data_IF_512603735226
#
_entry.id   IF_512603735226
#
_cell.length_a   1.000
_cell.length_b   1.000
_cell.length_c   1.000
_cell.angle_alpha   90.00
_cell.angle_beta   90.00
_cell.angle_gamma   90.00
#
_symmetry.space_group_name_H-M   'P 1'
#
loop_
_entity.id
_entity.type
_entity.pdbx_description
1 polymer ?
#
# COMPACT_ATOMS: atom_id res chain seq x y z
N UNK A 1 -52.12 -23.29 -17.88
CA UNK A 1 -50.61 -23.31 -17.72
C UNK A 1 -50.42 -21.73 -17.44
N UNK A 2 -51.13 -21.65 -16.24
CA UNK A 2 -50.92 -20.04 -15.47
C UNK A 2 -50.02 -20.03 -13.79
N UNK A 3 -50.12 -21.81 -13.39
CA UNK A 3 -49.42 -21.70 -12.69
C UNK A 3 -47.97 -21.94 -12.34
N UNK A 4 -47.05 -22.30 -13.47
CA UNK A 4 -45.70 -22.22 -14.01
C UNK A 4 -45.15 -20.45 -14.16
N UNK A 5 -45.61 -19.67 -14.14
CA UNK A 5 -45.11 -18.33 -14.14
C UNK A 5 -44.95 -17.63 -13.14
N UNK A 6 -46.20 -17.70 -11.48
CA UNK A 6 -45.89 -17.36 -10.32
C UNK A 6 -44.41 -18.16 -9.82
N UNK A 7 -44.45 -19.41 -9.81
CA UNK A 7 -42.82 -19.84 -9.41
C UNK A 7 -41.98 -19.51 -9.89
N UNK A 8 -41.95 -18.91 -11.44
CA UNK A 8 -40.60 -18.13 -11.77
C UNK A 8 -40.41 -16.71 -11.31
N UNK A 9 -41.68 -16.13 -10.83
CA UNK A 9 -41.28 -14.54 -9.91
C UNK A 9 -40.89 -14.94 -8.72
N UNK A 10 -41.50 -16.15 -7.66
CA UNK A 10 -41.12 -16.03 -6.44
C UNK A 10 -39.32 -16.84 -6.44
N UNK A 11 -39.04 -17.32 -7.74
CA UNK A 11 -37.90 -17.43 -7.57
C UNK A 11 -36.71 -16.66 -7.92
N UNK A 12 -37.07 -15.74 -8.62
CA UNK A 12 -36.77 -14.80 -9.11
C UNK A 12 -36.18 -13.71 -7.88
N UNK A 13 -37.01 -13.59 -7.02
CA UNK A 13 -37.06 -12.41 -5.41
C UNK A 13 -36.03 -13.07 -4.51
N UNK A 14 -35.69 -14.20 -4.95
CA UNK A 14 -35.18 -14.97 -3.54
C UNK A 14 -33.69 -14.92 -4.32
N UNK A 15 -33.15 -14.23 -5.60
CA UNK A 15 -32.05 -13.92 -5.70
C UNK A 15 -31.22 -12.51 -5.36
N UNK A 16 -32.31 -11.71 -4.96
CA UNK A 16 -31.83 -10.47 -4.13
C UNK A 16 -31.55 -10.55 -2.73
N UNK A 17 -31.09 -11.26 -1.94
CA UNK A 17 -30.76 -11.16 -0.58
C UNK A 17 -29.54 -11.53 -0.51
N UNK A 18 -28.62 -11.77 -1.31
CA UNK A 18 -27.02 -11.85 -1.18
C UNK A 18 -26.74 -10.38 -1.59
N UNK A 19 -26.86 -9.34 -0.88
CA UNK A 19 -25.86 -7.52 -0.31
C UNK A 19 -25.83 -7.90 1.11
N UNK A 20 -24.82 -8.92 1.26
CA UNK A 20 -23.89 -8.57 2.23
C UNK A 20 -23.09 -6.94 2.08
N UNK A 21 -23.11 -6.28 2.67
CA UNK A 21 -22.48 -4.93 2.60
C UNK A 21 -21.39 -5.85 3.36
N UNK A 22 -20.35 -6.17 3.24
CA UNK A 22 -19.04 -6.43 4.22
C UNK A 22 -18.23 -5.16 4.46
N UNK A 23 -18.77 -4.18 5.29
CA UNK A 23 -17.97 -3.83 6.10
C UNK A 23 -16.68 -4.72 6.46
N UNK A 24 -15.28 -4.45 6.24
CA UNK A 24 -14.48 -5.15 6.48
C UNK A 24 -13.73 -4.14 7.29
N UNK A 25 -14.00 -4.02 8.36
CA UNK A 25 -12.90 -3.17 9.31
C UNK A 25 -11.67 -3.75 9.38
N UNK A 26 -10.85 -3.74 8.27
CA UNK A 26 -9.59 -3.95 7.93
C UNK A 26 -8.75 -3.28 9.12
N UNK A 27 -7.87 -4.14 9.93
CA UNK A 27 -6.82 -3.63 10.67
C UNK A 27 -6.66 -2.40 9.74
N UNK A 28 -6.65 -1.41 10.12
CA UNK A 28 -6.10 0.05 9.77
C UNK A 28 -6.93 1.03 9.71
N UNK A 29 -8.34 1.07 10.12
CA UNK A 29 -9.09 2.41 10.28
C UNK A 29 -9.99 2.29 9.47
N UNK A 30 -10.78 3.91 9.16
CA UNK A 30 -11.37 4.31 8.04
C UNK A 30 -10.04 4.48 6.76
N UNK A 31 -10.96 4.30 5.98
CA UNK A 31 -10.49 4.31 4.49
C UNK A 31 -10.89 5.56 4.23
N UNK A 32 -9.51 6.75 3.58
CA UNK A 32 -9.37 7.61 3.43
C UNK A 32 -9.26 7.57 1.92
N UNK A 33 -8.71 6.95 0.98
CA UNK A 33 -8.74 6.80 -0.34
C UNK A 33 -8.43 5.31 -0.92
N UNK A 34 -8.83 5.41 -2.26
CA UNK A 34 -8.36 3.98 -2.93
C UNK A 34 -8.31 4.43 -4.42
N UNK A 35 -7.54 3.82 -4.92
CA UNK A 35 -7.22 3.51 -6.09
C UNK A 35 -7.04 2.43 -6.51
N UNK A 36 -7.56 2.35 -7.35
CA UNK A 36 -7.38 0.42 -8.09
C UNK A 36 -7.74 -0.80 -7.10
N UNK A 37 -7.38 -1.37 -6.73
CA UNK A 37 -6.69 -2.74 -5.66
C UNK A 37 -5.80 -2.06 -4.64
N UNK A 38 -5.57 -0.86 -4.25
CA UNK A 38 -4.65 -0.08 -3.62
C UNK A 38 -5.67 0.53 -2.85
N UNK A 39 -5.66 0.86 -1.32
CA UNK A 39 -6.23 0.93 -0.40
C UNK A 39 -5.31 2.09 0.23
N UNK A 40 -5.80 3.58 1.00
CA UNK A 40 -5.06 3.89 1.50
C UNK A 40 -6.11 4.19 3.11
N UNK A 41 -5.77 3.69 4.06
CA UNK A 41 -6.17 3.79 5.08
C UNK A 41 -5.68 4.89 6.27
N UNK A 42 -6.39 5.27 7.27
CA UNK A 42 -5.62 6.50 8.42
C UNK A 42 -4.23 5.99 9.00
N UNK A 43 -4.31 4.39 9.86
CA UNK A 43 -3.48 4.18 9.79
C UNK A 43 -1.84 4.20 9.50
N UNK A 44 -2.20 4.84 7.99
CA UNK A 44 -0.49 4.67 7.33
C UNK A 44 -0.10 5.94 7.41
N UNK A 45 -1.14 7.04 7.83
CA UNK A 45 -0.92 7.97 8.13
C UNK A 45 -0.43 8.53 9.66
N UNK A 46 0.16 7.32 10.39
CA UNK A 46 1.25 7.34 11.50
C UNK A 46 2.11 8.35 11.56
N UNK A 47 2.61 9.57 12.14
CA UNK A 47 3.24 10.53 11.77
C UNK A 47 3.88 11.27 10.89
N UNK A 48 2.82 11.34 10.02
CA UNK A 48 2.98 12.64 8.71
C UNK A 48 2.59 13.68 9.57
N UNK A 49 1.66 13.97 10.43
CA UNK A 49 1.44 15.48 11.14
C UNK A 49 2.31 15.39 12.26
N UNK A 50 3.10 16.51 12.07
CA UNK A 50 3.71 17.01 13.44
C UNK A 50 3.41 17.29 14.44
N UNK A 51 3.58 17.17 15.74
CA UNK A 51 3.38 17.61 16.99
C UNK A 51 3.04 18.98 16.99
N UNK A 52 2.17 19.66 17.54
CA UNK A 52 1.61 21.47 18.16
C UNK A 52 1.32 22.24 16.93
N UNK A 53 0.62 20.93 15.48
CA UNK A 53 -0.28 22.48 14.82
C UNK A 53 -1.54 21.99 15.12
N UNK A 54 -2.03 23.49 14.66
CA UNK A 54 -3.96 23.73 14.30
C UNK A 54 -4.33 22.18 13.77
N UNK A 55 -5.36 22.43 13.91
CA UNK A 55 -6.41 21.25 13.64
C UNK A 55 -6.75 21.86 12.01
N UNK A 56 -6.43 23.05 11.52
CA UNK A 56 -6.49 23.53 10.44
C UNK A 56 -5.31 22.84 9.50
N UNK A 57 -4.50 23.51 9.86
CA UNK A 57 -2.82 22.99 9.61
C UNK A 57 -2.73 21.06 9.36
N UNK A 58 -3.33 20.68 10.10
CA UNK A 58 -3.57 19.22 10.60
C UNK A 58 -4.27 18.71 9.03
N UNK A 59 -5.32 18.83 9.05
CA UNK A 59 -6.23 18.68 7.76
C UNK A 59 -5.88 19.00 6.63
N UNK A 60 -5.15 20.06 6.60
CA UNK A 60 -4.70 20.60 5.31
C UNK A 60 -3.04 19.62 4.78
N UNK A 61 -2.23 19.28 5.88
CA UNK A 61 -1.29 18.16 5.81
C UNK A 61 -2.22 17.03 5.13
N UNK A 62 -2.85 16.54 6.10
CA UNK A 62 -3.34 15.06 5.68
C UNK A 62 -3.96 15.00 4.19
N UNK A 63 -4.74 16.16 4.05
CA UNK A 63 -5.75 16.59 2.52
C UNK A 63 -4.61 16.22 1.20
N UNK A 64 -3.16 17.26 1.54
CA UNK A 64 -1.99 17.17 0.72
C UNK A 64 -1.10 15.47 0.25
N UNK A 65 -1.34 15.06 1.23
CA UNK A 65 -0.79 14.02 2.12
C UNK A 65 -1.68 12.88 1.12
N UNK A 66 -2.68 12.67 1.07
CA UNK A 66 -4.00 11.68 0.39
C UNK A 66 -4.09 12.07 -1.17
N UNK A 67 -3.86 13.45 -1.89
CA UNK A 67 -3.69 13.96 -2.97
C UNK A 67 -2.40 13.52 -3.48
N UNK A 68 -1.67 13.83 -3.28
CA UNK A 68 0.01 13.24 -3.60
C UNK A 68 0.02 11.79 -3.39
N UNK A 69 -1.15 10.29 -2.39
CA UNK A 69 -1.09 9.26 -2.32
C UNK A 69 -1.84 8.99 -3.80
N UNK A 70 -3.05 9.78 -3.88
CA UNK A 70 -3.63 9.42 -5.06
C UNK A 70 -2.77 9.29 -6.42
N UNK A 71 -2.15 10.34 -6.61
CA UNK A 71 -1.60 10.48 -7.70
C UNK A 71 -0.15 10.00 -7.87
N UNK A 72 0.46 9.32 -7.37
CA UNK A 72 1.62 8.20 -7.06
C UNK A 72 0.44 7.13 -7.41
N UNK A 73 -0.40 6.80 -6.97
CA UNK A 73 -0.67 5.57 -7.47
C UNK A 73 -1.26 5.52 -8.79
N UNK A 74 -1.43 6.44 -9.34
CA UNK A 74 -1.80 6.04 -10.56
C UNK A 74 -1.29 6.50 -11.69
N UNK A 75 -0.30 7.07 -11.14
CA UNK A 75 1.37 7.36 -11.84
C UNK A 75 2.00 5.77 -12.25
N UNK A 76 1.99 5.45 -11.01
CA UNK A 76 2.72 3.72 -10.69
C UNK A 76 1.79 2.96 -11.58
N UNK A 77 0.69 3.12 -11.73
CA UNK A 77 -0.62 2.06 -12.48
C UNK A 77 0.06 2.31 -13.73
N UNK A 78 -0.51 3.32 -14.12
CA UNK A 78 0.28 3.80 -15.45
C UNK A 78 1.68 3.70 -16.20
N UNK A 79 2.44 3.35 -15.40
CA UNK A 79 4.35 2.95 -15.15
C UNK A 79 4.22 1.44 -15.53
N UNK A 80 3.45 0.85 -14.52
CA UNK A 80 3.86 -0.68 -14.55
C UNK A 80 2.95 -1.43 -15.84
N UNK A 81 2.14 -0.80 -16.22
CA UNK A 81 1.28 -1.15 -17.65
C UNK A 81 2.31 -0.88 -19.11
N UNK A 82 3.22 0.27 -18.83
CA UNK A 82 3.78 0.98 -19.91
C UNK A 82 5.77 0.54 -19.88
N UNK A 83 5.68 -0.48 -18.76
CA UNK A 83 7.57 -0.68 -18.68
C UNK A 83 7.80 -1.30 -20.22
N UNK A 84 9.08 -0.62 -20.34
CA UNK A 84 9.74 -1.09 -21.92
C UNK A 84 10.06 -2.71 -21.74
N UNK A 85 9.75 -3.50 -22.76
CA UNK A 85 10.19 -4.73 -23.16
C UNK A 85 11.18 -5.33 -22.87
N UNK A 86 12.58 -4.14 -22.95
CA UNK A 86 13.68 -4.75 -22.94
C UNK A 86 14.30 -4.36 -21.21
N UNK A 87 13.25 -3.47 -20.39
CA UNK A 87 13.74 -3.76 -19.15
C UNK A 87 13.33 -4.80 -18.36
N UNK A 88 14.34 -5.75 -17.40
CA UNK A 88 13.97 -6.93 -16.90
C UNK A 88 14.53 -6.22 -15.13
N UNK A 89 13.03 -5.55 -15.32
CA UNK A 89 13.12 -5.22 -13.70
C UNK A 89 13.53 -5.98 -12.55
N UNK A 90 13.02 -7.34 -12.70
CA UNK A 90 13.01 -8.22 -11.39
C UNK A 90 15.19 -8.75 -11.61
N UNK A 91 15.75 -8.74 -12.91
CA UNK A 91 16.82 -8.56 -12.60
C UNK A 91 17.76 -7.31 -11.95
N UNK A 92 17.31 -6.42 -11.92
CA UNK A 92 17.28 -5.37 -11.55
C UNK A 92 17.34 -5.11 -9.74
N UNK A 93 16.28 -5.47 -9.15
CA UNK A 93 15.88 -5.66 -7.87
C UNK A 93 16.95 -6.87 -7.46
N UNK A 94 17.27 -8.14 -7.86
CA UNK A 94 17.98 -8.59 -7.29
C UNK A 94 19.23 -8.27 -7.53
N UNK A 95 19.97 -7.80 -8.42
CA UNK A 95 21.57 -6.87 -8.48
C UNK A 95 21.33 -5.80 -7.52
N UNK A 96 20.65 -5.01 -7.32
CA UNK A 96 20.63 -4.39 -6.27
C UNK A 96 20.13 -4.79 -4.46
N UNK A 97 19.34 -6.12 -4.23
CA UNK A 97 19.17 -6.44 -3.28
C UNK A 97 20.73 -7.01 -2.77
N UNK A 98 21.61 -7.67 -3.70
CA UNK A 98 23.36 -8.42 -3.69
C UNK A 98 23.99 -7.32 -3.23
N UNK A 99 23.98 -6.01 -3.54
CA UNK A 99 24.57 -4.88 -3.71
C UNK A 99 24.61 -4.58 -2.17
N UNK A 100 23.19 -4.43 -1.60
CA UNK A 100 22.86 -3.65 -0.86
C UNK A 100 23.45 -4.98 0.70
N UNK A 101 22.95 -6.48 0.66
CA UNK A 101 23.83 -7.16 1.90
C UNK A 101 25.23 -7.14 1.63
N UNK A 102 25.48 -7.13 0.41
CA UNK A 102 27.34 -6.88 0.12
C UNK A 102 27.71 -5.90 0.84
N UNK A 103 27.42 -4.74 0.76
CA UNK A 103 27.53 -2.90 1.34
C UNK A 103 27.13 -3.71 2.77
N UNK A 104 26.43 -3.69 3.51
CA UNK A 104 25.93 -3.43 4.66
C UNK A 104 27.31 -4.89 5.43
N UNK A 105 27.37 -5.86 4.70
CA UNK A 105 28.55 -7.05 5.37
C UNK A 105 29.92 -6.61 5.57
N UNK A 106 30.35 -5.87 4.62
CA UNK A 106 31.84 -5.73 4.23
C UNK A 106 31.76 -4.05 5.35
N UNK A 107 30.64 -3.44 5.53
CA UNK A 107 30.54 -2.28 6.90
C UNK A 107 30.16 -3.09 8.19
N UNK A 108 29.82 -4.13 8.32
CA UNK A 108 29.68 -4.84 9.79
C UNK A 108 31.68 -5.41 10.12
N UNK A 109 32.03 -5.62 8.94
CA UNK A 109 33.30 -6.57 8.70
C UNK A 109 34.30 -5.20 9.20
N UNK A 110 34.16 -4.16 8.76
CA UNK A 110 35.18 -2.86 9.18
C UNK A 110 34.74 -2.47 10.62
N UNK A 111 33.73 -2.34 10.89
CA UNK A 111 33.03 -2.04 12.31
C UNK A 111 33.78 -3.08 13.17
N UNK A 112 33.99 -5.09 13.67
CA UNK A 112 34.40 -5.39 13.91
C UNK A 112 36.14 -5.04 14.24
N UNK A 113 36.27 -5.38 12.84
CA UNK A 113 38.27 -4.89 12.52
C UNK A 113 38.51 -3.31 13.54
N UNK A 114 37.60 -2.40 13.49
CA UNK A 114 37.86 -1.56 14.15
C UNK A 114 38.11 -1.14 15.53
N UNK A 115 37.03 -2.09 16.01
CA UNK A 115 36.84 -2.07 17.06
C UNK A 115 37.68 -3.04 17.72
N UNK A 116 38.45 -3.87 17.36
CA UNK A 116 39.27 -5.11 18.25
C UNK A 116 40.73 -4.47 17.74
N UNK A 117 40.91 -3.54 16.78
CA UNK A 117 42.60 -2.76 17.14
C UNK A 117 42.27 -1.70 18.03
N UNK A 118 41.33 -1.15 18.39
CA UNK A 118 41.05 0.02 19.19
C UNK A 118 41.24 -0.39 20.90
N UNK A 119 40.62 -2.08 20.85
CA UNK A 119 40.33 -2.53 22.35
C UNK A 119 41.51 -3.01 23.06
N UNK A 120 42.65 -3.42 21.82
CA UNK A 120 44.18 -4.02 22.26
C UNK A 120 44.68 -2.78 22.72
N UNK A 121 44.81 -1.69 22.73
CA UNK A 121 45.52 -0.45 22.54
C UNK A 121 45.54 0.30 24.15
#
# INVERSE_FOLDING_TARGET
>A
MKGNLLFIFIALSALCWHCGGGESTKEGGPLLAQVYNKDLHLSELEGIVPEGVSKEDSALIVSAYVQRWVRDQLLMYEAERNIPKDLDIDELVRSYRASLVRFNFEEQIIAERLDSTVSEA
#
